data_IF_356756609603
#
_entry.id   IF_356756609603
#
_cell.length_a   1.000
_cell.length_b   1.000
_cell.length_c   1.000
_cell.angle_alpha   90.00
_cell.angle_beta   90.00
_cell.angle_gamma   90.00
#
_symmetry.space_group_name_H-M   'P 1'
#
loop_
_entity.id
_entity.type
_entity.pdbx_description
1 polymer ?
#
# COMPACT_ATOMS: atom_id res chain seq x y z
N UNK A 1 2.97 -9.61 -13.74
CA UNK A 1 3.62 -8.43 -13.24
C UNK A 1 3.30 -8.22 -11.66
N UNK A 2 5.31 -8.29 -10.83
CA UNK A 2 5.46 -8.46 -9.80
C UNK A 2 4.82 -7.52 -8.97
N UNK A 3 3.67 -7.83 -7.71
CA UNK A 3 2.69 -6.98 -7.29
C UNK A 3 4.20 -6.27 -6.35
N UNK A 4 4.28 -5.20 -6.41
CA UNK A 4 5.51 -4.39 -5.94
C UNK A 4 4.17 -3.32 -4.13
N UNK A 5 5.01 -3.45 -2.93
CA UNK A 5 3.92 -3.30 -2.17
C UNK A 5 4.42 -1.80 -2.20
N UNK A 6 3.64 -0.78 -1.36
CA UNK A 6 3.75 0.62 -1.41
C UNK A 6 5.01 1.33 -1.18
N UNK A 7 5.74 0.46 -0.01
CA UNK A 7 7.00 0.65 0.17
C UNK A 7 8.36 0.24 -1.49
N UNK A 8 7.93 -0.71 -1.81
CA UNK A 8 8.62 -0.97 -2.89
C UNK A 8 8.56 0.39 -3.96
N UNK A 9 7.26 0.84 -4.26
CA UNK A 9 6.98 1.36 -5.27
C UNK A 9 7.11 3.13 -4.53
N UNK A 10 7.55 3.50 -3.56
CA UNK A 10 8.20 4.63 -2.57
C UNK A 10 9.47 4.26 -3.24
N UNK A 11 10.48 3.37 -2.83
CA UNK A 11 12.00 2.82 -3.30
C UNK A 11 12.23 2.78 -4.85
N UNK A 12 11.05 2.68 -5.63
CA UNK A 12 11.73 2.28 -6.80
C UNK A 12 11.86 3.91 -7.65
N UNK A 13 11.12 4.78 -7.01
CA UNK A 13 11.13 6.10 -7.59
C UNK A 13 12.40 6.99 -6.53
N UNK A 14 13.41 7.36 -7.94
CA UNK A 14 14.99 7.71 -7.26
C UNK A 14 14.30 9.59 -6.37
N UNK A 15 13.41 10.16 -6.49
CA UNK A 15 13.14 11.26 -5.81
C UNK A 15 12.50 11.33 -4.46
N UNK A 16 11.62 9.91 -4.21
CA UNK A 16 11.09 9.29 -2.83
C UNK A 16 12.00 8.47 -2.43
N UNK A 17 12.64 7.44 -3.19
CA UNK A 17 13.86 7.07 -2.42
C UNK A 17 14.99 8.12 -1.96
N UNK A 18 15.28 8.72 -2.38
CA UNK A 18 16.26 10.05 -1.47
C UNK A 18 15.68 10.64 -0.75
N UNK A 19 14.11 11.10 -0.43
CA UNK A 19 13.78 11.67 0.82
C UNK A 19 13.50 10.71 1.84
N UNK A 20 13.18 9.13 1.46
CA UNK A 20 12.96 8.07 2.24
C UNK A 20 14.51 8.18 3.31
N UNK A 21 15.55 8.02 2.26
CA UNK A 21 16.59 7.89 2.96
C UNK A 21 17.46 8.91 3.22
N UNK A 22 16.93 10.05 3.16
CA UNK A 22 17.41 11.43 3.82
C UNK A 22 16.81 11.29 5.49
N UNK A 23 15.52 10.53 5.79
CA UNK A 23 14.71 10.64 6.81
C UNK A 23 15.09 9.67 7.45
N UNK A 24 14.62 8.61 7.43
CA UNK A 24 15.68 7.38 7.68
C UNK A 24 16.77 6.88 7.93
N UNK A 25 17.97 7.20 7.14
CA UNK A 25 19.44 6.88 7.27
C UNK A 25 19.37 5.51 6.04
N UNK A 26 20.60 5.46 5.79
CA UNK A 26 20.74 4.09 4.76
C UNK A 26 21.07 3.28 5.55
N UNK A 27 20.17 2.76 6.37
CA UNK A 27 20.56 1.42 7.68
C UNK A 27 19.13 0.53 6.97
N UNK A 28 18.62 -0.45 7.80
CA UNK A 28 17.57 -1.16 7.90
C UNK A 28 16.08 -0.37 8.32
N UNK A 29 15.44 0.27 7.46
CA UNK A 29 14.46 0.96 7.26
C UNK A 29 13.35 0.29 7.64
N UNK A 30 12.42 0.20 8.75
CA UNK A 30 11.13 -0.44 8.55
C UNK A 30 9.87 0.30 7.21
N UNK A 31 9.59 -0.50 6.49
CA UNK A 31 8.46 -0.42 5.38
C UNK A 31 7.23 0.23 6.05
N UNK A 32 7.00 -0.32 7.22
CA UNK A 32 5.39 0.99 7.90
C UNK A 32 6.15 2.09 8.17
N UNK A 33 7.05 2.02 8.65
CA UNK A 33 7.55 3.69 9.00
C UNK A 33 7.74 4.51 8.11
N UNK A 34 8.25 3.82 6.76
CA UNK A 34 8.44 4.80 5.66
C UNK A 34 7.32 4.96 4.82
N UNK A 35 6.13 4.13 5.01
CA UNK A 35 4.69 3.89 4.56
C UNK A 35 4.22 5.37 4.84
N UNK A 36 4.03 5.04 6.59
CA UNK A 36 3.10 6.36 7.74
C UNK A 36 4.20 7.27 7.53
N UNK A 37 5.16 7.71 7.38
CA UNK A 37 5.55 8.58 6.73
C UNK A 37 5.33 9.51 5.42
N UNK A 38 5.47 8.89 4.45
CA UNK A 38 4.67 9.19 3.13
C UNK A 38 3.72 9.05 3.06
N UNK A 39 2.65 8.81 3.58
CA UNK A 39 1.35 9.10 3.61
C UNK A 39 1.14 10.38 4.35
N UNK A 40 1.66 10.70 5.46
CA UNK A 40 1.99 12.09 6.01
C UNK A 40 2.21 13.03 4.63
N UNK A 41 3.21 13.08 4.49
CA UNK A 41 4.05 13.89 3.47
C UNK A 41 3.77 14.38 1.81
N UNK A 42 3.35 12.93 1.59
CA UNK A 42 2.73 12.51 0.24
C UNK A 42 1.63 12.17 0.21
N UNK A 43 0.06 12.97 0.69
CA UNK A 43 -0.86 12.49 0.64
C UNK A 43 -1.26 11.83 -0.79
N UNK A 44 -1.46 12.83 -1.66
CA UNK A 44 -1.93 12.40 -3.49
C UNK A 44 -0.96 11.10 -4.02
N UNK A 45 0.60 11.70 -3.43
CA UNK A 45 1.21 9.78 -4.10
C UNK A 45 0.91 8.89 -3.20
N UNK A 46 0.92 9.00 -2.02
CA UNK A 46 0.35 7.39 -1.60
C UNK A 46 -1.40 7.43 -1.86
N UNK A 47 -2.15 7.90 -1.87
CA UNK A 47 -3.28 7.28 -2.50
C UNK A 47 -3.09 6.67 -4.05
N UNK A 48 -1.89 7.28 -4.85
CA UNK A 48 -1.92 6.88 -5.74
C UNK A 48 -1.20 5.36 -5.67
N UNK A 49 -0.48 5.12 -5.23
CA UNK A 49 0.49 4.05 -4.93
C UNK A 49 -0.42 2.81 -4.05
N UNK A 50 -1.44 3.85 -3.54
CA UNK A 50 -2.65 2.69 -2.64
C UNK A 50 -3.21 1.92 -3.78
N UNK A 51 -3.91 2.93 -4.80
CA UNK A 51 -4.55 2.56 -5.37
C UNK A 51 -3.82 1.25 -6.44
N UNK A 52 -2.53 1.51 -6.97
CA UNK A 52 -1.56 0.44 -7.61
C UNK A 52 -1.45 -0.79 -6.94
N UNK A 53 -1.47 -0.85 -5.63
CA UNK A 53 -1.19 -1.80 -4.92
C UNK A 53 -2.54 -2.59 -5.00
N UNK A 54 -3.68 -1.70 -4.61
CA UNK A 54 -5.17 -2.46 -4.74
C UNK A 54 -5.52 -2.81 -6.03
N UNK A 55 -4.79 -2.65 -7.07
CA UNK A 55 -5.68 -3.06 -8.39
C UNK A 55 -4.72 -4.21 -8.41
N UNK A 56 -3.88 -4.91 -7.84
CA UNK A 56 -2.94 -5.89 -7.81
C UNK A 56 -3.92 -6.66 -7.14
N UNK A 57 -4.35 -6.51 -6.13
CA UNK A 57 -5.43 -8.06 -5.53
C UNK A 57 -6.39 -8.31 -6.32
N UNK A 58 -7.07 -7.28 -7.27
CA UNK A 58 -7.56 -7.91 -8.37
C UNK A 58 -7.03 -8.69 -9.30
N UNK A 59 -6.63 -10.15 -9.94
CA UNK A 59 -5.92 -11.00 -10.71
C UNK A 59 -6.67 -10.33 -11.45
N UNK A 60 -6.00 -10.84 -12.84
CA UNK A 60 -7.26 -11.13 -14.30
C UNK A 60 -7.97 -11.78 -14.10
N UNK A 61 -8.08 -12.89 -13.38
CA UNK A 61 -9.67 -13.90 -13.37
C UNK A 61 -10.45 -13.38 -12.60
N UNK A 62 -10.47 -11.99 -11.48
CA UNK A 62 -10.94 -11.12 -11.24
C UNK A 62 -11.60 -10.21 -11.78
N UNK A 63 -11.29 -9.67 -13.01
CA UNK A 63 -11.50 -8.71 -13.81
C UNK A 63 -12.15 -9.63 -14.91
N UNK A 64 -12.20 -10.47 -15.27
CA UNK A 64 -12.82 -11.31 -16.48
C UNK A 64 -14.20 -11.86 -16.09
N UNK A 65 -14.39 -12.12 -14.57
CA UNK A 65 -15.09 -13.01 -14.07
C UNK A 65 -16.05 -12.64 -12.91
N UNK A 66 -15.43 -11.04 -12.73
CA UNK A 66 -16.80 -9.90 -12.27
C UNK A 66 -16.57 -8.40 -12.49
N UNK A 67 -17.70 -7.88 -12.19
CA UNK A 67 -18.46 -6.73 -12.21
C UNK A 67 -17.42 -5.69 -11.61
N UNK A 68 -17.17 -4.84 -11.90
CA UNK A 68 -16.63 -3.56 -10.99
C UNK A 68 -16.95 -3.13 -9.95
N UNK A 69 -18.33 -3.33 -9.80
CA UNK A 69 -18.65 -3.02 -8.32
C UNK A 69 -18.60 -4.60 -7.03
N UNK A 70 -18.50 -5.60 -7.89
CA UNK A 70 -18.22 -7.16 -7.21
C UNK A 70 -16.51 -6.96 -7.09
N UNK A 71 -15.66 -6.48 -7.63
CA UNK A 71 -14.24 -6.11 -7.24
C UNK A 71 -14.44 -4.81 -6.31
N UNK A 72 -14.75 -3.94 -6.70
CA UNK A 72 -14.54 -2.88 -5.20
C UNK A 72 -15.09 -3.05 -3.99
N UNK A 73 -16.21 -4.13 -3.99
CA UNK A 73 -16.47 -4.93 -2.79
C UNK A 73 -15.70 -5.78 -2.08
N UNK A 74 -14.75 -6.39 -2.88
CA UNK A 74 -13.86 -7.50 -2.28
C UNK A 74 -12.51 -6.40 -1.58
N UNK A 75 -12.64 -5.15 -2.30
CA UNK A 75 -11.33 -4.02 -1.58
C UNK A 75 -12.07 -3.44 -0.66
N UNK A 76 -13.46 -3.34 -0.37
CA UNK A 76 -13.37 -2.67 0.73
C UNK A 76 -13.88 -3.79 2.32
N UNK A 77 -13.95 -5.21 1.61
CA UNK A 77 -13.80 -6.24 2.45
C UNK A 77 -12.56 -6.28 3.59
N UNK A 78 -11.75 -6.43 2.31
CA UNK A 78 -10.41 -6.45 2.52
C UNK A 78 -9.97 -5.43 3.84
N UNK A 79 -9.97 -4.47 3.53
CA UNK A 79 -9.67 -2.80 4.22
C UNK A 79 -10.61 -2.97 5.41
N UNK A 80 -11.81 -3.54 5.55
CA UNK A 80 -12.24 -3.63 7.40
C UNK A 80 -11.68 -4.64 7.79
N UNK A 81 -11.41 -6.58 7.15
CA UNK A 81 -10.61 -7.17 7.69
C UNK A 81 -9.46 -6.98 8.30
N UNK A 82 -8.47 -6.38 7.27
CA UNK A 82 -7.28 -5.58 7.54
C UNK A 82 -7.35 -4.50 8.99
N UNK A 83 -7.94 -4.21 9.03
CA UNK A 83 -8.60 -2.71 10.43
C UNK A 83 -8.74 -3.61 11.52
N UNK A 84 -9.85 -4.17 11.42
CA UNK A 84 -9.87 -5.26 12.68
C UNK A 84 -8.65 -6.01 12.90
N UNK A 85 -8.12 -6.92 12.16
CA UNK A 85 -6.39 -7.41 11.96
C UNK A 85 -5.76 -6.61 13.57
N UNK A 86 -5.70 -5.08 12.75
CA UNK A 86 -4.82 -3.90 13.44
C UNK A 86 -5.25 -3.96 15.01
N UNK A 87 -6.89 -3.69 15.09
CA UNK A 87 -7.44 -3.09 16.33
C UNK A 87 -7.25 -4.62 17.39
N UNK A 88 -7.47 -5.72 17.16
CA UNK A 88 -7.02 -7.26 18.17
C UNK A 88 -5.59 -7.41 18.59
N UNK A 89 -4.67 -7.02 17.34
CA UNK A 89 -3.06 -6.71 17.88
C UNK A 89 -2.84 -5.41 18.91
N UNK A 90 -3.50 -4.77 18.74
CA UNK A 90 -3.06 -3.53 19.64
C UNK A 90 -3.89 -3.76 21.12
N UNK A 91 -4.92 -4.61 21.13
CA UNK A 91 -5.18 -5.01 22.82
C UNK A 91 -4.78 -5.94 23.73
N UNK A 92 -3.72 -7.13 22.84
CA UNK A 92 -2.63 -7.69 23.49
C UNK A 92 -1.29 -7.05 24.05
#
# INVERSE_FOLDING_TARGET
MEQLTIYEQIMKDPSFRKAALVKFGFGQVSPVKVEKWFKGYYPPKYHEFKQLAKRSNVTELHREAMTKEQRDKILDLEEIYSNELKTRNKER
#
